data_IF_811525974722
#
_entry.id   IF_811525974722
#
_cell.length_a   1.000
_cell.length_b   1.000
_cell.length_c   1.000
_cell.angle_alpha   90.00
_cell.angle_beta   90.00
_cell.angle_gamma   90.00
#
_symmetry.space_group_name_H-M   'P 1'
#
loop_
_entity.id
_entity.type
_entity.pdbx_description
1 polymer ?
#
# COMPACT_ATOMS: atom_id res chain seq x y z
N UNK A 1 11.15 -11.39 -3.53
CA UNK A 1 10.12 -10.40 -3.19
C UNK A 1 10.94 -9.15 -3.13
N UNK A 2 10.48 -7.73 -3.68
CA UNK A 2 11.20 -6.60 -3.83
C UNK A 2 10.06 -5.48 -3.31
N UNK A 3 9.44 -5.20 -2.80
CA UNK A 3 8.34 -4.22 -2.00
C UNK A 3 9.02 -2.60 -1.94
N UNK A 4 8.92 -1.89 -2.52
CA UNK A 4 8.00 -0.22 -1.80
C UNK A 4 6.89 -0.17 -1.42
N UNK A 5 6.28 0.19 0.13
CA UNK A 5 4.79 0.31 0.25
C UNK A 5 5.14 2.08 1.04
N UNK A 6 4.38 2.67 0.41
CA UNK A 6 4.44 4.19 0.73
C UNK A 6 2.99 4.40 1.87
N UNK A 7 2.84 4.94 2.42
CA UNK A 7 1.64 5.58 3.26
C UNK A 7 0.78 5.92 2.71
N UNK A 8 1.40 7.40 1.59
CA UNK A 8 0.20 8.06 1.36
C UNK A 8 1.22 8.12 -0.55
N UNK A 9 0.52 8.76 -1.35
CA UNK A 9 0.96 8.89 -2.85
C UNK A 9 1.74 10.32 -3.02
N UNK A 10 0.55 11.11 -1.95
CA UNK A 10 1.25 12.73 -1.99
C UNK A 10 1.42 12.68 -0.56
N UNK A 11 2.33 13.82 -0.09
CA UNK A 11 2.81 14.93 0.70
C UNK A 11 1.74 15.94 0.87
N UNK A 12 1.30 16.49 1.36
CA UNK A 12 0.45 17.82 2.04
C UNK A 12 1.78 18.95 1.33
N UNK A 13 1.15 19.99 0.53
CA UNK A 13 2.35 21.12 -0.33
C UNK A 13 3.30 20.01 -1.45
N UNK A 14 3.07 19.17 -1.38
CA UNK A 14 4.34 18.51 -2.37
C UNK A 14 3.74 17.65 -3.90
N UNK A 15 4.54 17.79 -4.71
CA UNK A 15 3.80 17.12 -6.44
C UNK A 15 3.21 15.59 -5.95
N UNK A 16 2.98 14.81 -6.68
CA UNK A 16 2.48 13.34 -6.58
C UNK A 16 3.75 12.20 -6.93
N UNK A 17 3.61 11.94 -5.42
CA UNK A 17 5.16 10.73 -5.63
C UNK A 17 6.27 11.33 -5.99
N UNK A 18 6.28 12.30 -5.13
CA UNK A 18 7.92 13.23 -5.35
C UNK A 18 8.96 13.26 -4.66
N UNK A 19 8.46 13.04 -3.43
CA UNK A 19 9.19 12.08 -2.36
C UNK A 19 10.01 11.24 -2.25
N UNK A 20 9.33 10.36 -2.81
CA UNK A 20 9.45 8.78 -3.49
C UNK A 20 10.54 9.03 -4.93
N UNK A 21 10.94 10.08 -5.32
CA UNK A 21 11.22 9.82 -6.53
C UNK A 21 12.79 8.32 -7.07
N UNK A 22 13.50 9.25 -6.08
CA UNK A 22 14.68 8.24 -5.95
C UNK A 22 14.60 6.98 -5.60
N UNK A 23 13.30 6.56 -4.79
CA UNK A 23 13.13 4.91 -4.71
C UNK A 23 12.54 4.51 -5.63
N UNK A 24 11.39 4.70 -6.52
CA UNK A 24 10.82 4.63 -7.51
C UNK A 24 11.39 4.46 -8.70
N UNK A 25 12.03 5.64 -8.69
CA UNK A 25 13.38 6.00 -9.99
C UNK A 25 14.08 3.96 -10.26
N UNK A 26 14.62 4.04 -8.88
CA UNK A 26 15.47 2.78 -9.46
C UNK A 26 15.11 1.11 -9.20
N UNK A 27 13.76 1.67 -8.68
CA UNK A 27 12.85 0.28 -8.37
C UNK A 27 12.39 -0.47 -10.05
N UNK A 28 12.10 0.89 -10.35
CA UNK A 28 11.58 0.61 -11.85
C UNK A 28 12.40 0.88 -13.37
N UNK A 29 13.89 1.20 -12.35
CA UNK A 29 14.37 1.67 -13.69
C UNK A 29 14.55 0.47 -15.16
N UNK A 30 14.06 1.01 -16.16
CA UNK A 30 14.16 0.48 -17.73
C UNK A 30 13.07 -0.15 -17.45
N UNK A 31 12.06 -0.30 -16.65
CA UNK A 31 11.14 -1.69 -16.65
C UNK A 31 9.92 -0.84 -17.46
N UNK A 32 8.85 -1.27 -17.75
CA UNK A 32 7.32 -1.56 -17.92
C UNK A 32 6.63 -1.92 -16.61
N UNK A 33 5.80 -0.85 -16.02
CA UNK A 33 5.63 -0.78 -14.96
C UNK A 33 3.63 -1.02 -15.35
N UNK A 34 2.65 -1.82 -14.89
CA UNK A 34 1.51 -2.66 -14.46
C UNK A 34 1.41 -1.18 -14.30
N UNK A 35 0.12 -0.49 -13.80
CA UNK A 35 -0.74 0.21 -12.84
C UNK A 35 -2.13 -0.26 -12.74
N UNK A 36 -2.14 -0.54 -11.28
CA UNK A 36 -3.62 -1.05 -10.87
C UNK A 36 -4.55 -0.29 -10.58
N UNK A 37 -5.57 0.78 -11.32
CA UNK A 37 -6.21 1.90 -10.23
C UNK A 37 -7.52 1.40 -9.67
N UNK A 38 -7.81 0.06 -9.48
CA UNK A 38 -8.41 -0.38 -9.04
C UNK A 38 -9.48 0.05 -7.66
N UNK A 39 -8.70 0.77 -6.89
CA UNK A 39 -8.99 1.45 -5.27
C UNK A 39 -9.60 2.07 -5.64
N UNK A 40 -10.42 3.05 -6.98
CA UNK A 40 -11.14 4.15 -6.84
C UNK A 40 -13.04 3.37 -7.03
N UNK A 41 -13.11 4.14 -5.81
CA UNK A 41 -15.02 3.90 -6.13
C UNK A 41 -15.64 4.63 -6.89
N UNK A 42 -15.24 5.40 -7.75
CA UNK A 42 -16.09 6.61 -8.52
C UNK A 42 -15.30 8.22 -8.46
N UNK A 43 -15.89 9.08 -9.36
CA UNK A 43 -15.40 10.37 -9.61
C UNK A 43 -14.06 10.73 -10.53
N UNK A 44 -13.29 9.16 -10.41
CA UNK A 44 -12.25 9.50 -11.32
C UNK A 44 -12.17 7.90 -12.42
N UNK A 45 -12.06 8.17 -13.46
CA UNK A 45 -11.67 6.80 -14.48
C UNK A 45 -10.51 6.45 -13.53
N UNK A 46 -10.65 5.30 -14.51
CA UNK A 46 -9.36 4.65 -14.40
C UNK A 46 -8.15 5.08 -15.68
N UNK A 47 -8.18 5.46 -16.47
CA UNK A 47 -7.62 6.03 -17.31
C UNK A 47 -6.96 7.87 -16.71
N UNK A 48 -8.40 8.37 -16.06
CA UNK A 48 -7.57 9.45 -15.46
C UNK A 48 -6.15 9.55 -14.24
N UNK A 49 -6.94 7.80 -13.38
CA UNK A 49 -5.64 7.78 -12.47
C UNK A 49 -4.68 7.37 -12.77
N UNK A 50 -4.59 6.30 -14.00
CA UNK A 50 -3.46 6.26 -15.00
C UNK A 50 -2.60 7.26 -15.04
N UNK A 51 -3.26 8.19 -15.80
CA UNK A 51 -2.28 9.02 -16.42
C UNK A 51 -0.97 10.13 -15.33
N UNK A 52 -1.88 10.00 -14.16
CA UNK A 52 -1.03 10.53 -13.25
C UNK A 52 0.43 9.97 -13.11
N UNK A 53 0.60 8.51 -12.99
CA UNK A 53 1.98 8.13 -12.96
C UNK A 53 2.65 8.13 -14.04
N UNK A 54 1.86 7.42 -14.98
CA UNK A 54 2.26 7.56 -16.43
C UNK A 54 3.40 9.12 -16.81
N UNK A 55 2.49 10.52 -16.43
CA UNK A 55 3.20 11.26 -16.43
C UNK A 55 4.01 11.61 -15.62
N UNK A 56 4.31 11.18 -14.28
CA UNK A 56 5.48 11.29 -13.58
C UNK A 56 6.70 10.45 -13.96
N UNK A 57 6.39 8.91 -14.23
CA UNK A 57 7.32 8.11 -14.22
C UNK A 57 8.15 7.89 -15.48
N UNK A 58 7.16 8.51 -16.76
CA UNK A 58 7.76 9.28 -17.88
C UNK A 58 9.15 10.23 -17.68
N UNK A 59 9.03 10.98 -16.81
CA UNK A 59 10.08 11.96 -16.69
C UNK A 59 11.68 11.21 -16.25
N UNK A 60 11.04 9.95 -15.77
CA UNK A 60 12.51 9.36 -14.94
C UNK A 60 12.95 8.18 -16.72
N UNK A 61 11.91 7.83 -17.57
CA UNK A 61 11.98 7.34 -18.68
C UNK A 61 11.52 5.84 -18.40
N UNK A 62 10.63 5.64 -17.31
CA UNK A 62 9.84 4.60 -17.05
C UNK A 62 8.91 4.59 -18.04
N UNK A 63 8.54 3.54 -18.39
CA UNK A 63 6.95 3.06 -19.04
C UNK A 63 5.76 2.79 -18.39
N UNK A 64 4.62 3.61 -18.01
CA UNK A 64 3.44 2.96 -17.36
C UNK A 64 2.24 2.11 -17.92
N UNK A 65 1.55 1.16 -18.13
CA UNK A 65 0.25 0.82 -18.62
C UNK A 65 -0.36 0.86 -17.59
N UNK A 66 -1.81 1.53 -17.88
CA UNK A 66 -2.97 0.87 -16.79
C UNK A 66 -3.20 -1.34 -17.01
N UNK A 67 -3.29 -1.60 -16.07
CA UNK A 67 -3.86 -2.71 -16.32
C UNK A 67 -5.41 -3.23 -17.01
N UNK A 68 -6.03 -1.99 -17.47
CA UNK A 68 -7.08 -1.82 -17.74
C UNK A 68 -6.97 -1.83 -19.17
N UNK A 69 -5.53 -1.04 -19.92
CA UNK A 69 -5.36 -1.24 -21.08
C UNK A 69 -4.92 -2.44 -22.11
N UNK A 70 -4.71 -3.49 -21.38
CA UNK A 70 -4.48 -4.40 -22.03
C UNK A 70 -5.94 -5.32 -22.31
N UNK A 71 -5.60 -6.36 -23.31
CA UNK A 71 -6.74 -7.02 -23.91
C UNK A 71 -7.61 -8.00 -22.47
N UNK A 72 -6.43 -8.47 -21.48
CA UNK A 72 -6.86 -9.23 -20.30
C UNK A 72 -6.09 -9.05 -19.34
N UNK A 73 -6.25 -9.26 -17.71
CA UNK A 73 -5.61 -9.00 -16.52
C UNK A 73 -4.45 -10.43 -16.87
N UNK A 74 -4.53 -11.15 -17.80
CA UNK A 74 -3.26 -12.25 -17.97
C UNK A 74 -2.23 -12.17 -19.14
N UNK A 75 -2.75 -11.08 -20.20
CA UNK A 75 -1.79 -10.08 -20.63
C UNK A 75 -0.77 -8.94 -19.85
N UNK A 76 -1.28 -8.11 -18.88
CA UNK A 76 -0.99 -7.62 -17.92
C UNK A 76 0.03 -8.07 -17.42
N UNK A 77 -0.40 -9.12 -16.81
CA UNK A 77 0.75 -10.38 -15.81
C UNK A 77 1.97 -10.62 -16.71
N UNK A 78 1.87 -10.97 -17.86
CA UNK A 78 3.21 -11.58 -18.28
C UNK A 78 3.58 -10.41 -19.20
N UNK A 79 3.02 -9.09 -19.44
CA UNK A 79 3.77 -7.88 -19.88
C UNK A 79 4.62 -7.39 -18.54
N UNK A 80 4.30 -7.38 -17.35
CA UNK A 80 4.74 -6.60 -16.05
C UNK A 80 6.10 -6.89 -15.67
N UNK A 81 7.16 -5.82 -15.99
CA UNK A 81 8.32 -6.04 -15.34
C UNK A 81 8.37 -5.46 -13.94
N UNK A 82 7.29 -4.66 -13.48
CA UNK A 82 6.95 -4.02 -12.31
C UNK A 82 5.31 -3.57 -11.92
N UNK A 83 4.85 -3.88 -10.39
CA UNK A 83 3.42 -3.07 -10.29
C UNK A 83 3.54 -2.00 -9.36
N UNK A 84 2.78 -1.35 -9.90
CA UNK A 84 2.12 -0.08 -9.16
C UNK A 84 0.68 -0.22 -9.09
N UNK A 85 0.41 -0.76 -7.49
CA UNK A 85 -1.12 -0.16 -7.08
C UNK A 85 -1.27 0.78 -6.59
N UNK A 86 -1.91 1.63 -7.10
CA UNK A 86 -2.83 2.93 -6.72
C UNK A 86 -3.68 2.88 -5.21
N UNK A 87 -3.34 3.80 -4.69
CA UNK A 87 -4.56 4.41 -3.54
C UNK A 87 -6.40 4.63 -3.71
N UNK A 88 -6.88 4.67 -2.64
CA UNK A 88 -8.32 5.12 -2.61
C UNK A 88 -9.30 3.46 -1.62
N UNK A 89 -9.95 3.19 -1.96
CA UNK A 89 -10.39 2.50 -0.96
C UNK A 89 -9.86 1.15 -0.71
N UNK A 90 -9.47 0.00 0.30
CA UNK A 90 -8.92 -1.04 -0.02
C UNK A 90 -9.84 -2.16 0.00
N UNK A 91 -11.44 -1.93 0.19
CA UNK A 91 -12.16 -2.70 0.29
C UNK A 91 -12.55 -3.40 -1.16
N UNK A 92 -12.95 -1.70 -1.95
CA UNK A 92 -13.07 -1.74 -3.77
C UNK A 92 -12.16 -2.43 -4.10
N UNK A 93 -10.82 -1.93 -3.88
CA UNK A 93 -9.01 -2.50 -4.63
C UNK A 93 -9.36 -3.92 -4.32
N UNK A 94 -9.84 -4.50 -3.19
CA UNK A 94 -9.90 -6.26 -2.60
C UNK A 94 -10.43 -6.56 -3.43
N UNK A 95 -11.75 -6.24 -3.66
CA UNK A 95 -13.12 -7.08 -4.22
C UNK A 95 -12.70 -6.77 -6.03
N UNK A 96 -12.14 -5.93 -6.62
CA UNK A 96 -11.79 -5.73 -8.11
C UNK A 96 -10.67 -6.69 -8.59
N UNK A 97 -9.73 -6.59 -7.44
CA UNK A 97 -8.73 -7.62 -7.68
C UNK A 97 -9.30 -8.84 -7.97
N UNK A 98 -10.28 -9.43 -6.95
CA UNK A 98 -11.04 -10.69 -7.36
C UNK A 98 -11.69 -11.27 -8.06
N UNK A 99 -12.41 -10.44 -8.63
CA UNK A 99 -13.31 -9.86 -9.54
C UNK A 99 -12.92 -10.25 -11.11
N UNK A 100 -11.82 -9.52 -10.94
CA UNK A 100 -10.87 -9.50 -12.54
C UNK A 100 -10.20 -10.68 -12.54
N UNK A 101 -9.72 -11.53 -11.22
CA UNK A 101 -8.49 -12.82 -11.73
C UNK A 101 -7.74 -12.10 -11.45
N UNK A 102 -7.35 -10.67 -11.23
CA UNK A 102 -5.54 -10.55 -11.15
C UNK A 102 -5.20 -10.65 -9.45
N UNK A 103 -5.79 -11.46 -8.83
CA UNK A 103 -5.30 -10.87 -7.37
C UNK A 103 -4.13 -12.15 -7.56
N UNK A 104 -4.84 -13.10 -8.19
CA UNK A 104 -3.38 -14.73 -7.90
C UNK A 104 -2.14 -14.42 -8.88
N UNK A 105 -1.99 -13.88 -10.21
CA UNK A 105 -1.19 -13.87 -11.18
C UNK A 105 -0.36 -12.22 -10.15
N UNK A 106 -1.11 -11.23 -10.36
CA UNK A 106 -0.35 -10.17 -9.12
C UNK A 106 0.66 -10.94 -7.46
N UNK A 107 0.15 -12.09 -7.26
CA UNK A 107 1.11 -12.44 -5.91
C UNK A 107 1.62 -13.34 -6.60
N UNK A 108 1.53 -14.26 -7.79
CA UNK A 108 2.83 -15.46 -8.54
C UNK A 108 3.89 -14.36 -9.05
N UNK A 109 2.89 -12.98 -9.66
CA UNK A 109 4.38 -12.06 -10.20
C UNK A 109 5.55 -11.52 -9.13
N UNK A 110 4.69 -11.40 -7.83
CA UNK A 110 5.65 -10.40 -6.76
C UNK A 110 6.42 -11.46 -6.10
N UNK A 111 5.97 -12.42 -5.87
CA UNK A 111 6.41 -13.59 -4.74
C UNK A 111 7.71 -14.04 -6.03
N UNK A 112 7.79 -14.76 -7.65
CA UNK A 112 8.86 -14.68 -8.11
C UNK A 112 9.89 -13.28 -8.32
N UNK A 113 9.29 -12.70 -7.67
CA UNK A 113 10.53 -11.68 -7.94
C UNK A 113 10.45 -9.91 -8.39
N UNK A 114 9.10 -9.89 -9.34
CA UNK A 114 8.55 -8.98 -10.13
C UNK A 114 8.81 -7.35 -8.88
N UNK A 115 9.14 -6.27 -9.30
CA UNK A 115 9.20 -5.40 -8.03
C UNK A 115 7.99 -5.03 -7.78
N UNK A 116 7.36 -4.36 -6.73
CA UNK A 116 5.89 -3.80 -5.88
C UNK A 116 5.84 -2.70 -5.81
N UNK A 117 5.31 -1.63 -6.22
CA UNK A 117 4.88 -0.19 -5.31
C UNK A 117 3.85 -0.49 -4.88
N UNK A 118 3.76 -0.36 -3.77
CA UNK A 118 1.83 0.09 -3.05
C UNK A 118 2.16 1.37 -2.87
N UNK A 119 0.25 2.29 -2.62
CA UNK A 119 0.29 3.47 -1.86
C UNK A 119 -0.90 3.50 -0.85
N UNK A 120 -0.81 3.85 0.14
CA UNK A 120 -2.22 3.92 0.87
C UNK A 120 -3.22 2.61 0.75
N UNK A 121 -3.93 2.28 -0.07
CA UNK A 121 -4.79 1.02 -0.12
C UNK A 121 -3.66 -0.02 -1.01
N UNK A 122 -3.15 0.28 -1.74
CA UNK A 122 -2.14 -1.00 -2.05
C UNK A 122 -1.19 -1.45 -0.95
N UNK A 123 -0.89 -0.47 -0.13
CA UNK A 123 0.06 -0.99 1.18
C UNK A 123 -0.68 -2.36 2.02
N UNK A 124 -1.99 -1.79 2.26
CA UNK A 124 -3.06 -2.61 2.89
C UNK A 124 -3.20 -3.93 2.72
N UNK A 125 -2.90 -4.47 1.26
CA UNK A 125 -3.08 -5.34 0.76
C UNK A 125 -1.85 -6.56 0.43
N UNK A 126 -0.75 -5.67 0.95
CA UNK A 126 0.71 -6.15 1.39
C UNK A 126 0.84 -7.30 2.45
N UNK A 127 -0.23 -6.63 3.90
CA UNK A 127 -0.39 -7.49 4.70
C UNK A 127 -0.64 -8.49 4.98
N UNK A 128 -1.32 -9.12 5.95
CA UNK A 128 -1.65 -10.32 6.81
C UNK A 128 -3.23 -10.14 6.09
N UNK A 129 -3.68 -9.31 6.45
CA UNK A 129 -5.37 -8.86 6.13
C UNK A 129 -5.54 -7.04 6.11
N UNK A 130 -6.83 -6.87 5.58
CA UNK A 130 -7.12 -5.53 4.96
C UNK A 130 -7.59 -5.14 6.63
N UNK A 131 -7.52 -5.65 7.40
CA UNK A 131 -8.68 -5.50 8.89
C UNK A 131 -8.27 -4.13 9.54
N UNK A 132 -6.68 -3.81 9.36
CA UNK A 132 -6.64 -2.44 9.89
C UNK A 132 -6.26 -1.29 8.84
N UNK A 133 -7.18 -1.51 7.63
CA UNK A 133 -7.49 -0.20 6.72
C UNK A 133 -8.03 1.03 7.24
N UNK A 134 -7.62 1.84 7.15
CA UNK A 134 -8.90 3.11 8.01
C UNK A 134 -10.45 3.28 7.25
N UNK A 135 -10.56 2.95 5.95
CA UNK A 135 -11.39 3.04 4.98
C UNK A 135 -12.53 2.42 5.22
N UNK A 136 -13.82 2.88 4.83
CA UNK A 136 -14.82 2.63 5.33
C UNK A 136 -15.23 1.19 4.67
N UNK A 137 -15.92 0.19 5.18
CA UNK A 137 -16.08 -1.34 4.25
C UNK A 137 -17.50 -0.45 3.19
N UNK A 138 -17.22 0.01 2.10
CA UNK A 138 -18.44 -0.02 1.19
C UNK A 138 -18.45 -0.73 0.15
N UNK A 139 -17.87 -1.84 0.15
CA UNK A 139 -17.88 -3.18 -1.01
C UNK A 139 -18.06 -4.68 0.22
N UNK A 140 -18.40 -5.42 -0.02
CA UNK A 140 -18.33 -6.42 0.87
C UNK A 140 -16.88 -7.34 -0.16
N UNK A 141 -16.28 -8.01 0.93
CA UNK A 141 -15.02 -8.38 0.59
C UNK A 141 -15.46 -10.55 0.78
N UNK A 142 -15.43 -11.52 0.78
CA UNK A 142 -15.61 -12.46 1.02
C UNK A 142 -14.64 -12.61 1.84
N UNK A 143 -13.11 -12.42 2.46
CA UNK A 143 -12.31 -12.26 3.58
C UNK A 143 -11.57 -10.65 3.67
N UNK A 144 -11.25 -11.03 4.63
CA UNK A 144 -10.35 -9.77 5.19
C UNK A 144 -8.88 -10.64 4.83
N UNK A 145 -8.50 -11.91 4.47
CA UNK A 145 -7.00 -12.02 4.57
C UNK A 145 -6.59 -11.09 3.17
N UNK A 146 -5.18 -10.97 3.28
CA UNK A 146 -4.49 -10.13 2.08
C UNK A 146 -3.80 -11.11 1.04
N UNK A 147 -2.55 -10.41 0.61
CA UNK A 147 -1.59 -11.12 -0.27
C UNK A 147 -0.27 -12.19 0.65
N UNK A 148 -0.73 -11.52 2.02
CA UNK A 148 0.63 -12.06 3.16
C UNK A 148 1.87 -12.10 2.96
N UNK A 149 2.61 -11.22 2.66
CA UNK A 149 3.58 -10.73 1.65
C UNK A 149 4.84 -10.16 2.87
N UNK A 150 3.99 -9.48 3.88
CA UNK A 150 4.36 -9.15 5.09
C UNK A 150 4.20 -9.72 6.15
N UNK A 151 4.71 -10.20 7.19
CA UNK A 151 4.41 -10.67 9.04
C UNK A 151 3.80 -10.25 9.38
N UNK A 152 3.05 -8.93 9.18
CA UNK A 152 2.56 -7.96 9.78
C UNK A 152 1.08 -7.11 9.03
N UNK A 153 0.05 -6.29 9.37
CA UNK A 153 -0.64 -5.37 9.22
C UNK A 153 -0.13 -3.97 8.94
N UNK A 154 -0.67 -3.45 7.72
CA UNK A 154 0.01 -1.98 7.67
C UNK A 154 -1.05 -1.42 8.28
N UNK A 155 -1.51 0.17 8.52
CA UNK A 155 -2.48 1.24 8.88
C UNK A 155 -1.82 2.34 8.41
N UNK A 156 -1.93 2.71 7.19
CA UNK A 156 -1.13 3.95 6.35
C UNK A 156 -2.15 5.07 6.52
N UNK A 157 -1.53 6.45 6.35
CA UNK A 157 -2.31 7.24 6.88
C UNK A 157 -2.31 7.41 8.76
N UNK A 158 -1.54 6.66 8.97
CA UNK A 158 -1.63 6.76 10.62
C UNK A 158 -1.40 8.02 11.35
N UNK A 159 -2.09 8.84 11.84
CA UNK A 159 -2.47 10.00 13.11
C UNK A 159 -2.03 9.47 14.04
N UNK A 160 -0.95 10.20 14.61
CA UNK A 160 -1.21 10.62 16.28
C UNK A 160 -2.56 10.87 17.02
N UNK A 161 -2.73 11.00 17.91
CA UNK A 161 -3.64 11.75 18.58
C UNK A 161 -3.88 12.86 19.37
N UNK A 162 -4.49 13.46 18.42
CA UNK A 162 -4.65 15.39 18.80
C UNK A 162 -4.48 15.59 20.14
N UNK A 163 -3.29 15.84 21.10
CA UNK A 163 -3.52 16.61 22.41
C UNK A 163 -4.94 17.91 22.34
N UNK A 164 -5.25 17.57 23.29
CA UNK A 164 -6.64 18.87 23.57
C UNK A 164 -8.11 18.57 22.26
N UNK A 165 -7.81 17.90 21.88
CA UNK A 165 -8.84 17.57 21.04
C UNK A 165 -10.37 17.38 21.27
N UNK A 166 -11.54 18.01 20.92
CA UNK A 166 -12.92 18.09 21.66
C UNK A 166 -13.51 16.62 20.93
N UNK A 167 -12.68 16.32 19.91
CA UNK A 167 -12.95 14.81 19.24
C UNK A 167 -13.61 13.89 19.65
N UNK A 168 -14.44 13.03 20.33
CA UNK A 168 -14.55 11.93 21.33
C UNK A 168 -15.01 10.74 20.27
N UNK A 169 -14.39 10.56 19.36
CA UNK A 169 -14.70 9.95 18.13
C UNK A 169 -13.21 8.36 18.36
N UNK A 170 -12.98 7.60 18.09
CA UNK A 170 -11.82 6.78 18.06
C UNK A 170 -11.00 7.02 17.50
N UNK A 171 -9.77 7.12 18.43
CA UNK A 171 -8.17 7.27 17.84
C UNK A 171 -7.67 6.13 17.08
N UNK A 172 -6.55 6.35 16.11
CA UNK A 172 -6.27 5.46 15.54
C UNK A 172 -5.50 4.35 16.69
N UNK A 173 -5.03 4.66 17.54
CA UNK A 173 -4.71 3.56 18.91
C UNK A 173 -5.67 3.05 19.23
N UNK A 174 -6.85 3.04 19.06
CA UNK A 174 -8.21 2.58 19.81
C UNK A 174 -8.53 1.54 18.79
N UNK A 175 -8.85 1.68 17.75
CA UNK A 175 -9.29 0.82 16.73
C UNK A 175 -8.11 -0.15 16.19
N UNK A 176 -6.98 0.13 16.12
CA UNK A 176 -5.72 -0.96 16.15
C UNK A 176 -6.22 -1.83 17.71
N UNK A 177 -5.99 -1.13 18.91
CA UNK A 177 -6.50 -2.15 20.23
C UNK A 177 -7.16 -3.12 20.00
N UNK A 178 -8.62 -2.62 19.68
CA UNK A 178 -10.07 -3.37 19.00
C UNK A 178 -9.56 -4.16 17.97
N UNK A 179 -9.12 -3.99 16.94
CA UNK A 179 -8.41 -4.72 16.38
C UNK A 179 -8.03 -6.25 16.50
N UNK A 180 -6.97 -6.26 17.99
CA UNK A 180 -6.12 -6.67 18.62
C UNK A 180 -6.66 -7.86 20.06
N UNK A 181 -7.86 -7.44 19.56
CA UNK A 181 -8.94 -7.92 21.15
C UNK A 181 -9.30 -9.53 20.21
N UNK A 182 -9.21 -9.44 18.79
CA UNK A 182 -9.61 -10.76 17.68
C UNK A 182 -8.12 -11.06 16.87
N UNK A 183 -7.24 -10.41 17.02
CA UNK A 183 -6.37 -10.62 15.43
C UNK A 183 -5.10 -10.48 16.35
N UNK A 184 -3.69 -11.54 16.41
CA UNK A 184 -2.45 -11.51 16.84
C UNK A 184 -1.45 -10.88 16.49
N UNK A 185 -1.81 -10.65 14.96
CA UNK A 185 -0.78 -10.15 14.50
C UNK A 185 -0.16 -8.84 14.60
N UNK A 186 1.01 -8.28 14.42
CA UNK A 186 1.35 -7.34 14.77
C UNK A 186 0.94 -6.02 13.30
N UNK A 187 0.81 -4.67 13.79
CA UNK A 187 0.52 -3.78 13.37
C UNK A 187 1.60 -2.55 13.27
N UNK A 188 1.57 -1.95 11.79
CA UNK A 188 2.45 -0.82 11.63
C UNK A 188 1.63 0.33 10.84
N UNK A 189 1.48 1.04 11.94
CA UNK A 189 1.15 2.54 11.72
C UNK A 189 2.18 3.19 11.16
N UNK A 190 2.16 3.70 9.68
CA UNK A 190 2.86 4.24 9.02
C UNK A 190 2.49 5.82 8.89
N UNK A 191 3.00 6.94 9.40
CA UNK A 191 2.94 8.38 9.26
C UNK A 191 3.10 8.55 7.49
N UNK A 192 2.38 9.31 7.01
CA UNK A 192 2.43 9.85 5.49
C UNK A 192 3.84 10.59 5.39
N UNK A 193 4.29 10.43 4.02
CA UNK A 193 5.65 10.76 4.19
C UNK A 193 6.83 9.88 4.25
N UNK A 194 6.23 8.63 5.16
CA UNK A 194 7.08 7.53 5.43
C UNK A 194 6.92 6.09 4.61
N UNK A 195 7.72 5.32 4.34
CA UNK A 195 7.54 3.80 3.57
C UNK A 195 8.58 3.04 4.26
N UNK A 196 8.10 1.88 3.81
CA UNK A 196 8.86 0.38 3.79
C UNK A 196 9.40 0.16 2.35
N UNK A 197 10.56 -0.21 2.63
CA UNK A 197 10.82 -1.33 1.49
C UNK A 197 11.15 -2.51 2.62
N UNK A 198 10.53 -3.72 1.85
CA UNK A 198 11.14 -5.31 2.28
C UNK A 198 11.25 -6.39 0.76
N UNK A 199 12.78 -7.11 1.25
CA UNK A 199 12.55 -7.87 0.29
C UNK A 199 11.83 -9.77 0.62
N UNK A 200 11.08 -9.43 1.42
CA UNK A 200 10.47 -10.13 2.25
C UNK A 200 11.15 -11.28 3.63
N UNK A 201 11.95 -11.20 3.59
CA UNK A 201 12.29 -11.50 5.20
C UNK A 201 13.27 -9.70 6.14
N UNK A 202 13.70 -8.71 5.15
CA UNK A 202 14.31 -7.90 6.09
C UNK A 202 12.94 -6.38 5.34
N UNK A 203 12.40 -5.81 7.19
CA UNK A 203 11.93 -4.85 7.01
C UNK A 203 11.96 -3.44 6.71
N UNK A 204 12.95 -2.35 6.51
CA UNK A 204 13.28 -1.43 6.60
C UNK A 204 12.02 0.19 6.54
N UNK A 205 12.03 1.19 7.32
CA UNK A 205 11.48 2.09 7.28
C UNK A 205 12.18 2.99 7.05
N UNK A 206 11.74 4.16 6.17
CA UNK A 206 12.41 5.23 5.55
C UNK A 206 11.34 6.30 5.66
N UNK A 207 11.91 8.10 5.52
CA UNK A 207 11.21 8.78 5.31
C UNK A 207 11.55 9.94 6.76
N UNK A 208 10.68 10.77 6.97
CA UNK A 208 10.90 11.32 8.13
C UNK A 208 10.45 11.12 9.34
N UNK A 209 9.48 10.72 9.72
CA UNK A 209 8.50 10.00 10.63
C UNK A 209 9.35 8.50 10.84
N UNK A 210 9.13 8.07 12.50
CA UNK A 210 8.70 6.71 13.20
C UNK A 210 7.78 6.36 12.75
N UNK A 211 7.86 5.09 12.83
CA UNK A 211 6.75 4.37 12.44
C UNK A 211 6.15 4.14 14.20
N UNK A 212 4.76 3.70 14.14
CA UNK A 212 4.11 2.89 15.43
C UNK A 212 3.76 1.83 15.15
N UNK A 213 4.31 0.89 16.04
CA UNK A 213 4.76 -0.56 16.16
C UNK A 213 3.43 -0.94 17.61
N UNK A 214 2.43 -2.05 17.01
CA UNK A 214 1.54 -2.22 17.71
C UNK A 214 1.30 -4.16 18.04
N UNK A 215 1.75 -4.90 18.82
CA UNK A 215 1.25 -6.13 19.39
C UNK A 215 0.10 -6.31 20.24
N UNK A 216 -0.19 -7.20 20.05
CA UNK A 216 -1.60 -7.83 20.93
C UNK A 216 -0.56 -7.33 22.32
N UNK A 217 -1.85 -7.02 23.38
CA UNK A 217 -1.12 -7.34 24.59
C UNK A 217 0.10 -6.20 25.41
N UNK A 218 0.93 -5.44 24.00
CA UNK A 218 1.45 -5.05 24.54
C UNK A 218 1.20 -3.28 24.14
N UNK A 219 2.05 -2.42 25.23
CA UNK A 219 1.93 -1.17 24.73
C UNK A 219 2.84 -0.98 23.54
N UNK A 220 1.71 0.45 22.91
CA UNK A 220 2.31 0.85 21.24
C UNK A 220 3.84 0.99 21.47
N UNK A 221 4.83 0.72 20.54
CA UNK A 221 6.26 1.48 20.68
C UNK A 221 6.84 2.33 19.13
N UNK A 222 7.55 3.32 19.43
CA UNK A 222 7.85 3.99 18.23
C UNK A 222 9.16 3.60 18.01
N UNK A 223 8.93 2.94 16.31
CA UNK A 223 10.49 2.63 15.66
C UNK A 223 10.90 4.00 15.05
N UNK A 224 11.96 4.02 15.09
CA UNK A 224 12.72 4.84 14.41
C UNK A 224 12.74 4.65 13.22
N UNK A 225 13.51 5.31 11.58
CA UNK A 225 14.03 4.80 10.58
C UNK A 225 14.84 3.67 10.58
N UNK A 226 14.79 2.46 9.98
CA UNK A 226 16.19 1.68 9.85
C UNK A 226 15.07 0.03 10.27
N UNK A 227 15.56 -0.79 10.16
CA UNK A 227 15.48 -2.06 10.05
C UNK A 227 13.83 -2.50 11.32
N UNK A 228 12.92 -2.86 11.04
CA UNK A 228 11.35 -2.93 11.82
C UNK A 228 12.18 -4.26 12.90
N UNK A 229 11.70 -4.34 13.87
CA UNK A 229 11.83 -5.36 14.92
C UNK A 229 10.63 -5.27 15.43
N UNK A 230 10.37 -6.61 15.51
CA UNK A 230 8.81 -7.46 16.32
C UNK A 230 9.13 -8.15 17.72
#
# INVERSE_FOLDING_TARGET
MNLLLASTSTVHGAPYLSYLRDEWSRLFAGRLVVFVPYARPGGMSWDDYTARPKAVMAEAGITVRGVHEFSSVAEAASAAEGWFVGGGNTFVLRRTLRETGLEPLLDASVRSGTPYMGSSAGINIAGMSIGTTNDMPIMEVPTLNAMGWLPFNLNPHYMDPVEGSTHMGETRDQRIAEFHAFNPQPVVGLREGSWLTSNGLEHVLHGPHSARIFRAGQPAIEQPQGPLSF
#
